data_IF_452528289276
#
_entry.id   IF_452528289276
#
_cell.length_a   1.000
_cell.length_b   1.000
_cell.length_c   1.000
_cell.angle_alpha   90.00
_cell.angle_beta   90.00
_cell.angle_gamma   90.00
#
_symmetry.space_group_name_H-M   'P 1'
#
loop_
_entity.id
_entity.type
_entity.pdbx_description
1 polymer ?
#
# COMPACT_ATOMS: atom_id res chain seq x y z
N UNK A 1 72.03 15.19 -55.73
CA UNK A 1 71.90 14.42 -54.35
C UNK A 1 70.17 15.27 -54.12
N UNK A 2 69.42 14.01 -54.45
CA UNK A 2 68.29 14.40 -54.79
C UNK A 2 67.21 14.18 -53.49
N UNK A 3 66.89 14.86 -52.73
CA UNK A 3 66.45 14.96 -51.18
C UNK A 3 64.74 15.22 -51.83
N UNK A 4 63.77 13.62 -51.62
CA UNK A 4 62.68 13.45 -51.81
C UNK A 4 61.69 14.27 -50.44
N UNK A 5 59.98 14.67 -50.67
CA UNK A 5 59.78 15.11 -49.94
C UNK A 5 58.68 13.74 -49.00
N UNK A 6 58.74 14.00 -47.65
CA UNK A 6 57.83 12.36 -46.86
C UNK A 6 56.44 13.54 -47.11
N UNK A 7 55.59 12.51 -47.58
CA UNK A 7 53.82 12.94 -47.32
C UNK A 7 53.65 12.79 -45.74
N UNK A 8 52.85 13.32 -45.04
CA UNK A 8 52.41 12.91 -43.88
C UNK A 8 51.04 12.32 -44.18
N UNK A 9 50.97 10.93 -43.74
CA UNK A 9 49.96 9.66 -43.56
C UNK A 9 49.02 10.89 -42.43
N UNK A 10 48.17 11.02 -43.18
CA UNK A 10 46.61 11.53 -42.12
C UNK A 10 46.20 10.23 -41.96
N UNK A 11 45.71 9.96 -40.37
CA UNK A 11 45.13 9.09 -39.66
C UNK A 11 43.67 9.20 -39.47
N UNK A 12 42.62 9.25 -40.16
CA UNK A 12 41.49 9.18 -40.01
C UNK A 12 41.08 8.40 -38.92
N UNK A 13 41.11 9.06 -37.66
CA UNK A 13 40.23 8.23 -36.67
C UNK A 13 38.72 8.29 -37.03
N UNK A 14 37.58 7.65 -37.46
CA UNK A 14 36.35 7.22 -37.43
C UNK A 14 35.95 7.00 -35.94
N UNK A 15 35.98 8.10 -35.08
CA UNK A 15 35.05 7.80 -33.81
C UNK A 15 34.03 7.13 -33.72
N UNK A 16 33.83 5.61 -33.91
CA UNK A 16 32.35 4.65 -33.59
C UNK A 16 31.63 5.16 -32.41
N UNK A 17 30.67 6.01 -32.41
CA UNK A 17 29.89 6.22 -31.58
C UNK A 17 28.97 5.37 -31.34
N UNK A 18 29.28 4.36 -30.74
CA UNK A 18 28.45 3.08 -29.93
C UNK A 18 27.87 3.71 -29.07
N UNK A 19 26.05 4.04 -29.53
CA UNK A 19 25.07 4.36 -29.10
C UNK A 19 24.62 3.09 -27.95
N UNK A 20 24.80 3.17 -27.37
CA UNK A 20 24.03 2.28 -25.86
C UNK A 20 22.69 2.44 -26.25
N UNK A 21 21.85 1.40 -26.35
CA UNK A 21 20.82 1.45 -26.15
C UNK A 21 20.69 1.40 -24.76
N UNK A 22 19.51 2.54 -24.38
CA UNK A 22 19.21 3.03 -22.84
C UNK A 22 18.64 1.91 -22.59
N UNK A 23 18.48 0.90 -21.83
CA UNK A 23 17.32 -0.27 -21.41
C UNK A 23 16.59 0.71 -21.04
N UNK A 24 15.57 1.70 -21.74
CA UNK A 24 14.54 2.24 -21.22
C UNK A 24 14.22 0.30 -20.62
N UNK A 25 13.63 0.47 -19.38
CA UNK A 25 12.59 -0.58 -19.17
C UNK A 25 11.36 -0.81 -19.74
N UNK A 26 10.80 -1.64 -20.30
CA UNK A 26 10.01 -2.10 -21.55
C UNK A 26 8.85 -1.42 -20.47
N UNK A 27 8.24 -0.22 -21.50
CA UNK A 27 6.61 0.35 -21.04
C UNK A 27 5.79 -1.46 -20.45
N UNK A 28 4.99 -0.46 -19.64
CA UNK A 28 3.94 -1.75 -19.14
C UNK A 28 3.26 -2.56 -20.46
N UNK A 29 3.01 -1.12 -20.91
CA UNK A 29 1.63 -1.59 -22.06
C UNK A 29 2.35 -2.38 -23.19
N UNK A 30 3.87 -1.98 -23.46
CA UNK A 30 3.88 -2.91 -24.75
C UNK A 30 4.65 -4.30 -24.18
N UNK A 31 4.64 -4.19 -22.89
CA UNK A 31 4.91 -5.73 -21.79
C UNK A 31 3.41 -6.45 -21.89
N UNK A 32 2.89 -5.99 -21.69
CA UNK A 32 1.25 -6.60 -21.64
C UNK A 32 1.23 -7.03 -23.17
N UNK A 33 1.01 -6.27 -24.35
CA UNK A 33 1.21 -6.34 -25.79
C UNK A 33 1.77 -7.38 -26.44
N UNK A 34 2.95 -7.48 -25.45
CA UNK A 34 4.16 -8.56 -26.31
C UNK A 34 3.93 -10.18 -25.29
N UNK A 35 3.29 -9.95 -24.53
CA UNK A 35 3.10 -10.84 -23.51
C UNK A 35 1.73 -11.96 -23.75
N UNK A 36 0.87 -11.11 -24.23
CA UNK A 36 -0.80 -10.53 -24.03
C UNK A 36 -1.11 -11.42 -22.92
N UNK A 37 -0.83 -10.56 -21.62
CA UNK A 37 -1.22 -11.29 -20.53
C UNK A 37 -0.90 -10.06 -19.74
N UNK A 38 -1.33 -9.19 -18.64
CA UNK A 38 -1.27 -8.46 -17.53
C UNK A 38 -0.94 -8.64 -16.06
N UNK A 39 -0.27 -9.35 -14.95
CA UNK A 39 0.03 -9.57 -13.80
C UNK A 39 -0.32 -8.70 -12.93
N UNK A 40 -1.55 -9.14 -11.82
CA UNK A 40 -2.49 -8.55 -11.21
C UNK A 40 -1.61 -8.59 -9.65
N UNK A 41 -0.71 -8.00 -8.90
CA UNK A 41 -0.15 -8.56 -7.75
C UNK A 41 -1.17 -7.96 -6.87
N UNK A 42 -1.16 -8.97 -5.68
CA UNK A 42 -2.11 -8.65 -4.44
C UNK A 42 -1.54 -9.30 -3.28
N UNK A 43 -2.32 -9.16 -2.27
CA UNK A 43 -1.62 -9.71 -0.64
C UNK A 43 -3.49 -10.23 -0.21
N UNK A 44 -3.21 -11.39 -0.21
CA UNK A 44 -4.60 -12.53 -0.02
C UNK A 44 -4.98 -12.60 1.17
N UNK A 45 -4.48 -12.09 2.18
CA UNK A 45 -5.16 -11.71 3.47
C UNK A 45 -5.60 -10.45 3.56
N UNK A 46 -5.97 -9.18 3.34
CA UNK A 46 -6.41 -8.26 2.90
C UNK A 46 -7.82 -7.59 2.81
N UNK A 47 -8.77 -8.55 2.92
CA UNK A 47 -9.96 -8.15 2.75
C UNK A 47 -10.65 -6.39 3.59
N UNK A 48 -11.59 -6.19 2.96
CA UNK A 48 -12.23 -6.21 1.83
C UNK A 48 -11.55 -5.84 0.39
N UNK A 49 -10.38 -5.55 0.76
CA UNK A 49 -9.96 -4.71 -0.23
C UNK A 49 -9.09 -6.03 -1.56
N UNK A 50 -8.44 -6.93 -0.67
CA UNK A 50 -7.85 -8.02 -1.62
C UNK A 50 -7.83 -9.22 -0.43
N UNK A 51 -8.57 -10.56 -1.26
CA UNK A 51 -8.72 -11.83 -0.73
C UNK A 51 -8.39 -12.96 -1.89
N UNK A 52 -8.12 -14.02 -0.72
CA UNK A 52 -8.20 -14.92 -1.89
C UNK A 52 -8.68 -16.46 -1.01
N UNK A 53 -9.69 -16.72 -1.53
CA UNK A 53 -10.23 -17.79 -0.99
C UNK A 53 -10.92 -19.01 -1.91
N UNK A 54 -10.42 -20.45 -1.70
CA UNK A 54 -10.45 -21.52 -2.79
C UNK A 54 -9.51 -21.33 -4.20
N UNK A 55 -8.73 -20.44 -4.02
CA UNK A 55 -7.94 -20.06 -5.33
C UNK A 55 -8.85 -19.43 -5.65
N UNK A 56 -9.81 -18.25 -5.61
CA UNK A 56 -10.26 -17.06 -6.03
C UNK A 56 -9.82 -15.68 -5.67
N UNK A 57 -9.10 -15.03 -6.39
CA UNK A 57 -8.78 -13.44 -5.94
C UNK A 57 -9.93 -12.79 -6.40
N UNK A 58 -10.06 -11.77 -5.15
CA UNK A 58 -11.57 -11.45 -5.42
C UNK A 58 -11.00 -9.98 -3.87
N UNK A 59 -12.22 -8.98 -3.86
CA UNK A 59 -12.15 -7.54 -3.14
C UNK A 59 -11.94 -6.39 -4.26
N UNK A 60 -12.60 -5.33 -3.31
CA UNK A 60 -12.64 -3.90 -4.39
C UNK A 60 -11.55 -3.39 -4.79
N UNK A 61 -10.22 -3.52 -4.45
CA UNK A 61 -9.01 -3.21 -4.96
C UNK A 61 -9.25 -4.32 -6.45
N UNK A 62 -9.23 -5.18 -6.45
CA UNK A 62 -9.20 -6.11 -7.32
C UNK A 62 -10.26 -6.14 -8.79
N UNK A 63 -11.84 -5.47 -8.12
CA UNK A 63 -12.52 -5.13 -8.98
C UNK A 63 -11.90 -4.14 -9.81
N UNK A 64 -11.53 -2.94 -9.36
CA UNK A 64 -10.42 -1.66 -9.65
C UNK A 64 -9.74 -1.83 -10.66
N UNK A 65 -8.78 -3.33 -10.67
CA UNK A 65 -7.87 -3.43 -11.25
C UNK A 65 -8.39 -4.64 -12.31
N UNK A 66 -9.49 -4.79 -12.57
CA UNK A 66 -9.96 -5.96 -13.64
C UNK A 66 -10.38 -4.32 -14.52
N UNK A 67 -10.78 -3.46 -13.60
CA UNK A 67 -11.99 -2.13 -14.96
C UNK A 67 -10.41 -1.79 -15.42
N UNK A 68 -9.46 -1.89 -14.83
CA UNK A 68 -7.69 -1.18 -15.39
C UNK A 68 -7.85 -2.22 -16.73
N UNK A 69 -7.70 -3.30 -16.26
CA UNK A 69 -7.23 -4.53 -17.33
C UNK A 69 -8.19 -4.24 -18.20
N UNK A 70 -9.45 -4.57 -18.31
CA UNK A 70 -10.56 -4.11 -19.55
C UNK A 70 -9.72 -3.45 -20.26
N UNK A 71 -9.66 -1.99 -19.80
CA UNK A 71 -9.13 -0.91 -20.38
C UNK A 71 -8.03 -1.13 -21.11
N UNK A 72 -7.15 -1.51 -20.81
CA UNK A 72 -5.72 -1.76 -21.34
C UNK A 72 -6.31 -2.98 -22.64
N UNK A 73 -6.88 -3.68 -21.60
CA UNK A 73 -7.34 -5.15 -23.51
C UNK A 73 -7.92 -4.57 -24.54
N UNK A 74 -8.76 -3.52 -24.25
CA UNK A 74 -9.33 -2.58 -25.33
C UNK A 74 -8.73 -1.77 -25.91
N UNK A 75 -8.09 -1.05 -25.07
CA UNK A 75 -7.11 0.25 -25.39
C UNK A 75 -5.62 -0.75 -26.51
N UNK A 76 -5.55 -1.58 -26.38
CA UNK A 76 -4.58 -2.57 -27.11
C UNK A 76 -4.71 -3.22 -28.16
N UNK A 77 -6.43 -3.42 -28.28
CA UNK A 77 -7.00 -4.23 -29.29
C UNK A 77 -6.61 -6.10 -28.90
N UNK A 78 -6.58 -6.16 -28.00
CA UNK A 78 -5.97 -7.63 -27.41
C UNK A 78 -7.01 -8.52 -26.93
N UNK A 79 -7.83 -9.03 -27.63
CA UNK A 79 -9.15 -9.94 -27.00
C UNK A 79 -9.18 -11.33 -26.19
N UNK A 80 -7.85 -11.58 -26.76
CA UNK A 80 -7.60 -12.76 -26.25
C UNK A 80 -6.49 -12.84 -24.47
N UNK A 81 -6.35 -11.17 -24.17
CA UNK A 81 -5.34 -11.14 -23.45
C UNK A 81 -6.03 -11.51 -22.24
N UNK A 82 -5.23 -12.20 -21.58
CA UNK A 82 -5.17 -12.54 -19.86
C UNK A 82 -4.70 -12.11 -18.74
N UNK A 83 -5.61 -11.89 -17.42
CA UNK A 83 -5.27 -11.60 -16.65
C UNK A 83 -4.56 -12.53 -15.40
N UNK A 84 -3.27 -12.03 -15.34
CA UNK A 84 -3.06 -13.00 -14.51
C UNK A 84 -2.95 -12.81 -13.11
N UNK A 85 -3.31 -13.31 -11.89
CA UNK A 85 -2.71 -12.83 -10.70
C UNK A 85 -1.86 -13.32 -9.62
N UNK A 86 -0.64 -12.54 -9.15
CA UNK A 86 0.43 -13.17 -8.22
C UNK A 86 0.30 -12.34 -6.67
N UNK A 87 0.21 -13.49 -6.35
CA UNK A 87 0.38 -13.49 -4.41
C UNK A 87 1.95 -12.96 -4.66
N UNK A 88 1.56 -11.60 -3.25
CA UNK A 88 3.21 -10.98 -2.87
C UNK A 88 2.87 -11.15 -1.42
N UNK A 89 4.02 -10.26 -0.70
CA UNK A 89 4.48 -9.76 0.89
C UNK A 89 4.23 -8.77 1.02
N UNK A 90 3.40 -7.93 2.19
CA UNK A 90 4.22 -6.32 2.21
C UNK A 90 5.67 -6.58 2.11
N UNK A 91 6.45 -7.53 2.40
CA UNK A 91 8.40 -7.60 2.16
C UNK A 91 8.67 -7.51 1.09
N UNK A 92 7.98 -7.96 -0.20
CA UNK A 92 8.17 -8.43 -1.29
C UNK A 92 7.30 -7.55 -2.56
N UNK A 93 6.36 -6.65 -2.18
CA UNK A 93 5.30 -5.86 -3.05
C UNK A 93 6.02 -5.24 -3.78
N UNK A 94 6.64 -4.56 -3.52
CA UNK A 94 7.25 -3.36 -4.40
C UNK A 94 8.46 -3.52 -5.12
N UNK A 95 9.29 -4.77 -5.07
CA UNK A 95 9.90 -5.60 -5.51
C UNK A 95 9.35 -6.24 -6.83
N UNK A 96 8.39 -6.60 -6.38
CA UNK A 96 7.79 -7.31 -7.73
C UNK A 96 7.12 -6.22 -8.57
N UNK A 97 7.39 -4.85 -8.15
CA UNK A 97 6.58 -4.02 -9.28
C UNK A 97 7.97 -3.60 -10.58
N UNK A 98 9.17 -3.19 -9.52
CA UNK A 98 10.40 -2.56 -9.64
C UNK A 98 11.10 -3.90 -10.94
N UNK A 99 10.96 -4.97 -10.26
CA UNK A 99 11.64 -6.54 -10.95
C UNK A 99 10.59 -6.87 -12.21
N UNK A 100 9.42 -5.92 -12.74
CA UNK A 100 8.27 -6.07 -13.54
C UNK A 100 7.53 -7.70 -13.43
N UNK A 101 7.60 -8.51 -12.78
CA UNK A 101 7.23 -9.35 -12.20
C UNK A 101 5.61 -9.42 -11.87
N UNK A 102 4.95 -8.13 -11.64
CA UNK A 102 3.53 -7.57 -11.38
C UNK A 102 4.18 -6.57 -12.14
N UNK A 103 2.70 -5.83 -12.74
CA UNK A 103 2.41 -5.05 -13.39
C UNK A 103 1.88 -3.13 -12.92
N UNK A 104 1.11 -3.55 -12.24
CA UNK A 104 0.42 -3.20 -11.30
C UNK A 104 -0.07 -3.94 -9.34
N UNK A 105 0.08 -3.38 -8.21
CA UNK A 105 0.09 -3.69 -7.06
C UNK A 105 -1.40 -3.26 -7.10
N UNK A 106 -2.71 -3.98 -7.03
CA UNK A 106 -3.89 -3.75 -6.78
C UNK A 106 -4.07 -3.94 -5.09
N UNK A 107 -3.36 -4.31 -4.49
CA UNK A 107 -3.68 -4.01 -2.95
C UNK A 107 -2.97 -2.70 -2.37
N UNK A 108 -4.26 -1.83 -2.13
CA UNK A 108 -3.35 -0.24 -1.93
C UNK A 108 -2.64 -0.17 -0.90
N UNK A 109 -1.84 0.98 -0.78
CA UNK A 109 -0.35 1.00 0.09
C UNK A 109 -0.32 2.17 -0.10
N UNK A 110 0.22 3.09 1.41
CA UNK A 110 0.56 4.19 1.60
C UNK A 110 1.65 4.79 0.32
N UNK A 111 1.53 5.49 -0.60
CA UNK A 111 2.44 6.28 -1.12
C UNK A 111 3.18 7.05 -0.36
N UNK A 112 4.21 6.46 0.38
CA UNK A 112 5.50 7.48 0.94
C UNK A 112 6.59 8.05 0.04
N UNK A 113 7.14 8.65 0.71
CA UNK A 113 8.11 9.53 0.16
C UNK A 113 9.42 8.16 -0.60
N UNK A 114 9.83 7.31 0.34
CA UNK A 114 10.76 6.38 0.14
C UNK A 114 10.37 5.53 -0.87
N UNK A 115 9.05 4.96 -0.67
CA UNK A 115 8.58 4.07 -1.93
C UNK A 115 8.25 4.90 -3.16
N UNK A 116 7.88 6.00 -3.11
CA UNK A 116 8.04 6.86 -4.49
C UNK A 116 9.39 7.14 -5.21
N UNK A 117 10.35 6.76 -4.37
CA UNK A 117 11.57 6.70 -5.45
C UNK A 117 12.42 5.26 -6.18
N UNK A 118 11.38 4.47 -5.75
CA UNK A 118 11.25 3.11 -6.14
C UNK A 118 9.95 2.76 -7.25
N UNK A 119 8.77 3.26 -6.92
CA UNK A 119 7.71 2.97 -7.90
C UNK A 119 6.63 4.26 -7.96
N UNK A 120 5.90 4.23 -8.66
CA UNK A 120 4.94 5.48 -9.23
C UNK A 120 3.71 4.91 -8.02
N UNK A 121 2.52 5.67 -8.02
CA UNK A 121 1.40 5.56 -7.55
C UNK A 121 -0.20 6.44 -8.26
N UNK A 122 -1.07 5.49 -8.39
CA UNK A 122 -1.99 5.64 -9.04
C UNK A 122 -2.57 7.01 -8.52
N UNK A 123 -3.96 7.71 -8.53
CA UNK A 123 -4.54 8.68 -7.86
C UNK A 123 -5.26 7.42 -6.63
N UNK A 124 -5.28 8.34 -5.34
CA UNK A 124 -5.96 7.62 -4.31
C UNK A 124 -6.99 6.30 -4.44
N UNK A 125 -7.06 5.24 -4.25
CA UNK A 125 -7.87 4.23 -4.33
C UNK A 125 -9.21 4.20 -2.61
N UNK A 126 -8.68 4.79 -2.15
CA UNK A 126 -9.16 4.45 -0.36
C UNK A 126 -8.00 5.81 0.52
N UNK A 127 -9.00 6.01 1.80
CA UNK A 127 -8.35 6.62 2.59
C UNK A 127 -8.05 6.12 3.67
N UNK A 128 -7.40 5.42 4.36
CA UNK A 128 -7.04 4.52 5.51
C UNK A 128 -6.92 5.47 6.75
N UNK A 129 -6.85 5.18 7.81
CA UNK A 129 -7.11 5.91 9.25
C UNK A 129 -6.25 4.91 9.98
N UNK A 130 -5.00 4.93 10.78
CA UNK A 130 -4.37 3.78 11.64
C UNK A 130 -4.69 4.04 12.32
N UNK A 131 -5.43 2.75 13.44
CA UNK A 131 -5.95 2.89 14.79
C UNK A 131 -4.88 1.75 15.61
N UNK A 132 -5.56 1.42 16.04
CA UNK A 132 -5.11 0.12 17.29
C UNK A 132 -6.16 -0.43 17.91
N UNK A 133 -6.00 -2.41 17.82
CA UNK A 133 -7.24 -3.18 18.76
C UNK A 133 -6.04 -3.42 19.86
N UNK A 134 -7.12 -3.71 21.03
CA UNK A 134 -6.42 -4.11 22.33
C UNK A 134 -7.43 -5.09 22.60
N UNK A 135 -7.09 -5.43 24.06
CA UNK A 135 -8.23 -6.57 24.91
C UNK A 135 -9.19 -5.03 25.53
N UNK A 136 -10.44 -5.88 25.70
CA UNK A 136 -11.40 -5.01 26.59
C UNK A 136 -11.23 -4.85 28.50
N UNK A 137 -10.13 -5.85 28.39
CA UNK A 137 -9.96 -6.08 30.12
C UNK A 137 -8.01 -5.45 29.78
N UNK A 138 -8.10 -4.50 28.58
CA UNK A 138 -6.77 -4.16 29.03
C UNK A 138 -6.43 -3.16 30.24
N UNK A 139 -5.29 -2.48 31.10
CA UNK A 139 -5.55 -1.55 31.81
C UNK A 139 -6.00 -0.35 31.08
N UNK A 140 -6.31 0.10 31.77
CA UNK A 140 -6.89 1.81 31.87
C UNK A 140 -6.00 2.44 31.35
N UNK A 141 -4.94 2.61 32.09
CA UNK A 141 -3.67 3.66 31.69
C UNK A 141 -3.24 3.35 30.19
N UNK A 142 -3.21 2.06 30.15
CA UNK A 142 -2.86 2.00 28.44
C UNK A 142 -3.93 2.56 27.81
N UNK A 143 -4.95 2.31 27.89
CA UNK A 143 -6.35 2.17 27.10
C UNK A 143 -6.65 3.74 26.58
N UNK A 144 -6.25 4.64 27.98
CA UNK A 144 -6.43 6.04 28.19
C UNK A 144 -5.51 6.65 27.46
N UNK A 145 -3.94 6.04 27.51
CA UNK A 145 -2.51 6.59 26.93
C UNK A 145 -3.02 6.63 25.15
N UNK A 146 -3.50 5.19 25.23
CA UNK A 146 -4.13 5.02 23.11
C UNK A 146 -5.07 5.79 23.10
N UNK A 147 -5.93 6.03 23.96
CA UNK A 147 -7.29 7.44 22.96
C UNK A 147 -6.79 8.45 23.25
N UNK A 148 -5.66 9.02 23.91
CA UNK A 148 -5.28 10.46 24.28
C UNK A 148 -5.81 11.39 24.91
N UNK A 149 -6.16 10.08 26.11
CA UNK A 149 -7.42 10.61 27.60
C UNK A 149 -6.28 11.07 28.25
N UNK A 150 -6.34 12.32 29.19
CA UNK A 150 -6.05 12.65 30.23
C UNK A 150 -5.75 10.89 31.09
N UNK A 151 -4.43 10.18 31.77
CA UNK A 151 -4.39 9.49 32.65
C UNK A 151 -4.71 9.85 33.87
N UNK A 152 -5.35 11.24 34.20
CA UNK A 152 -5.07 12.04 35.96
C UNK A 152 -5.74 13.16 35.59
N UNK A 153 -6.25 13.98 36.40
CA UNK A 153 -7.27 14.88 36.71
C UNK A 153 -6.06 16.08 37.24
N UNK A 154 -4.76 15.25 37.14
CA UNK A 154 -3.43 16.72 37.77
C UNK A 154 -2.80 17.43 36.33
N UNK A 155 -1.62 18.00 36.37
CA UNK A 155 -0.89 18.04 35.01
C UNK A 155 -0.46 17.07 34.53
N UNK A 156 -0.12 17.26 32.98
CA UNK A 156 0.35 15.97 31.98
C UNK A 156 1.48 16.58 31.48
N UNK A 157 2.26 15.61 32.62
CA UNK A 157 3.48 15.69 32.46
C UNK A 157 4.37 14.75 31.43
N UNK A 158 5.15 14.91 30.27
CA UNK A 158 5.79 13.24 29.39
C UNK A 158 5.48 11.84 30.69
N UNK A 159 6.34 12.46 31.02
CA UNK A 159 6.35 10.95 32.09
C UNK A 159 5.03 10.60 32.70
N UNK A 160 4.01 10.71 32.15
CA UNK A 160 2.51 10.42 32.90
C UNK A 160 1.73 9.48 31.17
N UNK A 161 2.25 10.00 30.30
CA UNK A 161 1.91 9.52 29.88
C UNK A 161 2.82 8.37 28.61
N UNK A 162 4.06 8.31 29.60
CA UNK A 162 5.26 7.36 29.19
C UNK A 162 4.73 6.13 30.33
N UNK A 163 4.34 6.20 31.43
CA UNK A 163 3.79 5.21 32.44
C UNK A 163 2.41 4.59 31.59
N UNK A 164 2.06 4.97 31.20
CA UNK A 164 0.56 4.39 30.17
C UNK A 164 0.72 3.57 29.50
N UNK A 165 2.01 3.52 28.41
CA UNK A 165 2.55 2.88 27.33
C UNK A 165 4.00 2.18 27.54
N UNK A 166 4.72 2.53 28.61
CA UNK A 166 5.80 1.72 29.35
C UNK A 166 5.20 0.24 29.56
N UNK A 167 6.64 -0.55 29.52
CA UNK A 167 6.71 -2.25 29.44
C UNK A 167 5.31 -2.70 28.61
N UNK A 168 4.88 -2.21 27.85
CA UNK A 168 3.84 -2.99 26.83
C UNK A 168 4.55 -3.55 25.95
N UNK A 169 4.04 -4.64 25.51
CA UNK A 169 4.27 -5.24 23.81
C UNK A 169 3.26 -4.63 22.97
N UNK A 170 3.78 -4.14 21.64
CA UNK A 170 3.29 -3.37 20.87
C UNK A 170 3.00 -4.45 19.73
N UNK A 171 2.71 -4.91 18.48
CA UNK A 171 2.40 -5.23 17.52
C UNK A 171 2.40 -4.41 16.39
N UNK A 172 2.81 -4.51 14.58
CA UNK A 172 2.68 -4.27 13.74
C UNK A 172 3.12 -4.90 12.59
N UNK A 173 3.05 -4.76 11.44
CA UNK A 173 3.24 -5.99 10.37
C UNK A 173 4.38 -5.39 9.81
N UNK A 174 5.21 -6.47 9.69
CA UNK A 174 6.74 -5.75 9.29
C UNK A 174 6.78 -5.52 8.02
N UNK A 175 7.38 -5.10 7.84
CA UNK A 175 7.46 -3.91 6.60
C UNK A 175 6.90 -2.51 6.48
N UNK A 176 5.46 -2.95 6.86
CA UNK A 176 4.58 -2.08 6.98
C UNK A 176 4.96 -0.69 7.24
N UNK A 177 4.57 0.62 6.35
CA UNK A 177 4.46 2.35 7.32
C UNK A 177 4.58 2.14 8.71
N UNK A 178 3.10 0.98 9.13
CA UNK A 178 2.46 1.02 10.57
C UNK A 178 3.74 0.81 11.58
N UNK A 179 5.02 -0.02 10.73
CA UNK A 179 5.67 -0.56 11.59
C UNK A 179 6.95 0.91 11.75
N UNK A 180 7.38 1.30 10.96
CA UNK A 180 8.01 2.47 11.31
C UNK A 180 7.38 3.46 12.08
N UNK A 181 5.90 3.96 11.84
CA UNK A 181 4.73 4.63 12.50
C UNK A 181 5.34 4.48 13.59
N UNK A 182 4.70 3.20 14.88
CA UNK A 182 4.86 3.04 16.34
C UNK A 182 6.76 3.49 16.67
N UNK A 183 7.47 2.84 15.66
CA UNK A 183 8.84 2.69 16.41
C UNK A 183 9.48 4.37 16.07
N UNK A 184 8.93 4.60 15.54
CA UNK A 184 8.80 6.42 15.80
C UNK A 184 8.65 7.12 17.26
N UNK A 185 7.28 6.72 16.91
CA UNK A 185 6.39 7.79 18.11
C UNK A 185 7.02 6.61 19.48
N UNK A 186 7.62 5.85 19.65
CA UNK A 186 8.42 4.94 21.08
C UNK A 186 9.16 5.70 21.04
N UNK A 187 10.21 5.89 19.85
CA UNK A 187 11.08 6.78 20.03
C UNK A 187 11.12 8.05 20.47
N UNK A 188 10.40 9.15 19.76
CA UNK A 188 10.08 10.37 20.22
C UNK A 188 9.56 10.17 21.96
N UNK A 189 8.68 9.33 21.69
CA UNK A 189 7.77 10.05 23.56
C UNK A 189 9.07 9.62 24.41
N UNK A 190 10.31 8.95 24.48
CA UNK A 190 11.04 8.09 25.24
C UNK A 190 10.45 6.92 26.09
N UNK A 191 9.72 6.31 25.13
CA UNK A 191 8.62 5.29 25.78
C UNK A 191 9.52 3.93 25.50
N UNK A 192 10.00 3.32 26.98
CA UNK A 192 10.20 1.83 27.03
C UNK A 192 9.54 0.78 26.72
N UNK A 193 9.43 0.36 25.48
CA UNK A 193 8.39 -0.89 25.38
C UNK A 193 8.72 -1.21 24.30
N UNK A 194 8.49 -2.68 23.74
CA UNK A 194 8.67 -3.67 22.75
C UNK A 194 8.03 -3.53 21.84
N UNK A 195 8.61 -3.40 20.48
CA UNK A 195 7.53 -3.56 19.62
C UNK A 195 8.22 -4.87 18.80
N UNK A 196 7.04 -5.57 18.54
CA UNK A 196 7.43 -7.07 17.89
C UNK A 196 6.63 -6.95 16.26
N UNK A 197 7.11 -7.62 15.47
CA UNK A 197 6.65 -7.76 14.42
C UNK A 197 5.63 -8.89 13.89
N UNK A 198 4.55 -8.81 12.77
CA UNK A 198 3.92 -10.15 12.62
C UNK A 198 4.35 -10.01 10.82
N UNK A 199 3.53 -11.28 10.32
CA UNK A 199 3.86 -11.12 8.69
C UNK A 199 2.34 -10.92 8.61
N UNK A 200 1.05 -11.10 9.21
CA UNK A 200 -0.09 -10.79 8.49
C UNK A 200 -0.96 -10.10 9.87
N UNK A 201 -1.94 -9.67 9.48
CA UNK A 201 -3.56 -8.66 10.10
C UNK A 201 -3.35 -10.10 10.97
N UNK A 202 -3.70 -11.37 10.83
CA UNK A 202 -4.25 -12.66 11.83
C UNK A 202 -3.36 -13.15 12.83
N UNK A 203 -2.40 -12.83 12.34
CA UNK A 203 -1.18 -13.00 13.37
C UNK A 203 -1.34 -11.86 14.48
N UNK A 204 -1.37 -10.61 14.05
CA UNK A 204 -1.74 -9.35 14.92
C UNK A 204 -2.61 -9.79 15.83
N UNK A 205 -3.99 -9.85 15.44
CA UNK A 205 -5.22 -10.25 16.19
C UNK A 205 -4.79 -11.22 17.11
N UNK A 206 -4.63 -12.46 16.50
CA UNK A 206 -4.27 -13.97 17.43
C UNK A 206 -2.95 -13.19 18.63
N UNK A 207 -2.20 -12.57 17.95
CA UNK A 207 -0.87 -12.19 19.57
C UNK A 207 -2.00 -11.10 20.71
N UNK A 208 -2.79 -9.93 19.89
CA UNK A 208 -3.91 -9.33 21.30
C UNK A 208 -4.52 -10.11 21.83
N UNK A 209 -5.70 -11.29 21.01
CA UNK A 209 -6.13 -12.15 21.59
C UNK A 209 -5.93 -12.94 23.05
N UNK A 210 -4.37 -13.66 22.85
CA UNK A 210 -3.54 -14.45 23.90
C UNK A 210 -3.26 -13.28 24.68
N UNK A 211 -3.14 -12.37 24.47
CA UNK A 211 -2.55 -11.28 25.37
C UNK A 211 -0.86 -11.53 25.37
N UNK A 212 -0.55 -11.54 24.11
CA UNK A 212 1.10 -12.10 23.80
C UNK A 212 1.67 -10.70 23.15
N UNK A 213 0.86 -9.07 22.74
CA UNK A 213 0.47 -8.52 22.69
C UNK A 213 -0.59 -7.59 23.47
N UNK A 214 -0.16 -6.39 23.91
CA UNK A 214 -0.98 -5.06 24.65
C UNK A 214 -1.81 -4.45 23.88
N UNK A 215 -1.42 -4.53 21.99
CA UNK A 215 -2.07 -4.00 21.23
C UNK A 215 -1.45 -3.83 19.92
N UNK A 216 -2.44 -4.13 19.03
CA UNK A 216 -1.80 -4.09 17.62
C UNK A 216 -2.49 -3.10 16.84
N UNK A 217 -1.82 -2.53 16.22
CA UNK A 217 -1.47 -1.15 15.01
C UNK A 217 -1.46 -1.69 13.64
N UNK A 218 -2.50 -1.08 12.94
CA UNK A 218 -3.01 -1.29 11.66
C UNK A 218 -4.31 -0.61 11.39
N UNK A 219 -4.68 -0.05 10.01
CA UNK A 219 -5.89 0.65 9.33
C UNK A 219 -6.98 -0.03 9.73
N UNK A 220 -7.55 0.94 10.28
CA UNK A 220 -8.76 0.67 11.36
C UNK A 220 -10.30 0.19 10.70
N UNK A 221 -10.10 0.30 9.55
CA UNK A 221 -11.21 -0.52 8.67
C UNK A 221 -10.60 -2.09 8.66
N UNK A 222 -9.51 -2.30 8.38
CA UNK A 222 -8.81 -3.65 8.31
C UNK A 222 -8.83 -4.56 9.71
N UNK A 223 -8.76 -3.50 11.40
CA UNK A 223 -9.05 -4.06 12.41
C UNK A 223 -10.25 -4.15 12.50
N UNK A 224 -11.28 -3.50 11.93
CA UNK A 224 -12.62 -4.06 11.91
C UNK A 224 -13.36 -4.99 11.34
N UNK A 225 -12.81 -5.36 10.31
CA UNK A 225 -13.23 -6.19 9.45
C UNK A 225 -12.53 -7.78 10.49
N UNK A 226 -11.31 -7.62 10.29
CA UNK A 226 -10.74 -9.15 11.15
C UNK A 226 -11.07 -8.97 12.35
N UNK A 227 -11.87 -7.87 13.19
CA UNK A 227 -12.36 -8.58 14.54
C UNK A 227 -13.35 -9.06 14.39
N UNK A 228 -14.33 -8.44 13.50
CA UNK A 228 -15.98 -9.40 13.02
C UNK A 228 -15.58 -10.82 12.94
N UNK A 229 -14.90 -11.34 12.35
CA UNK A 229 -14.28 -12.58 12.00
C UNK A 229 -13.80 -13.33 13.02
N UNK A 230 -13.23 -12.63 13.77
CA UNK A 230 -12.08 -13.20 15.01
C UNK A 230 -12.86 -14.22 15.63
N UNK A 231 -12.51 -15.25 16.43
CA UNK A 231 -12.79 -15.84 16.87
C UNK A 231 -12.87 -15.94 18.95
N UNK A 232 -12.16 -14.41 18.82
CA UNK A 232 -11.76 -14.07 20.27
C UNK A 232 -12.94 -12.15 19.66
N UNK A 233 -13.39 -12.02 18.93
CA UNK A 233 -14.08 -10.72 18.70
C UNK A 233 -14.54 -9.97 19.93
N UNK A 234 -15.47 -11.03 20.87
CA UNK A 234 -16.28 -10.54 22.19
C UNK A 234 -14.86 -10.31 23.08
N UNK A 235 -13.92 -10.23 23.15
CA UNK A 235 -12.79 -10.07 24.03
C UNK A 235 -11.85 -9.08 23.55
N UNK A 236 -12.12 -8.29 22.53
CA UNK A 236 -10.96 -7.11 22.09
C UNK A 236 -12.14 -6.09 21.52
N UNK A 237 -11.59 -4.41 21.22
CA UNK A 237 -12.12 -3.83 20.99
C UNK A 237 -11.01 -3.13 20.14
N UNK A 238 -11.70 -2.09 18.97
CA UNK A 238 -11.21 -1.45 17.76
C UNK A 238 -11.24 0.05 18.38
N UNK A 239 -9.77 0.90 19.05
CA UNK A 239 -10.32 1.62 19.97
C UNK A 239 -10.92 3.05 18.75
N UNK A 240 -11.27 3.68 19.16
CA UNK A 240 -11.72 5.16 18.26
C UNK A 240 -11.02 5.98 17.49
N UNK A 241 -9.83 6.14 18.47
CA UNK A 241 -8.64 6.89 17.69
C UNK A 241 -8.24 6.47 16.70
N UNK A 242 -8.02 7.56 15.33
CA UNK A 242 -7.30 7.85 14.56
C UNK A 242 -5.57 8.52 14.62
N UNK A 243 -4.70 7.73 14.38
CA UNK A 243 -3.44 8.10 14.61
C UNK A 243 -3.00 8.87 13.34
N UNK A 244 -3.33 8.62 12.15
CA UNK A 244 -2.57 9.21 11.11
C UNK A 244 -3.42 8.50 10.29
N UNK A 245 -3.74 9.69 9.55
CA UNK A 245 -4.56 9.37 8.30
C UNK A 245 -4.09 9.26 7.20
N UNK A 246 -3.91 8.43 6.09
CA UNK A 246 -2.96 8.33 4.53
C UNK A 246 -4.35 7.91 3.62
N UNK A 247 -3.81 8.54 2.08
CA UNK A 247 -4.40 8.06 1.33
C UNK A 247 -3.77 6.63 0.92
N UNK A 248 -4.39 6.07 0.29
CA UNK A 248 -3.99 4.44 -0.40
C UNK A 248 -4.11 4.38 -1.54
N UNK A 249 -3.12 3.94 -2.59
CA UNK A 249 -2.96 4.78 -3.90
C UNK A 249 -2.29 2.61 -4.42
N UNK A 250 -2.41 2.36 -5.68
CA UNK A 250 -2.03 1.09 -6.30
C UNK A 250 -0.71 1.56 -6.79
N UNK A 251 0.69 0.68 -6.25
CA UNK A 251 1.69 1.20 -7.16
C UNK A 251 2.13 0.44 -8.34
N UNK A 252 3.11 1.23 -9.23
CA UNK A 252 3.17 1.36 -10.62
C UNK A 252 4.40 1.20 -10.77
N UNK A 253 4.68 0.88 -11.66
CA UNK A 253 6.34 0.75 -12.28
C UNK A 253 6.54 2.24 -12.38
N UNK A 254 7.83 2.51 -11.73
CA UNK A 254 8.59 4.23 -11.99
C UNK A 254 8.50 4.33 -12.91
N UNK A 255 7.86 5.81 -13.68
CA UNK A 255 8.24 6.36 -14.90
C UNK A 255 7.54 5.92 -15.95
N UNK A 256 6.71 4.89 -15.28
CA UNK A 256 6.13 4.84 -16.74
C UNK A 256 4.48 5.56 -17.01
N UNK A 257 4.68 6.60 -17.24
CA UNK A 257 3.70 7.60 -17.27
C UNK A 257 2.21 7.38 -17.96
N UNK A 258 2.47 6.70 -19.23
CA UNK A 258 1.36 6.28 -20.45
C UNK A 258 0.53 5.70 -19.64
N UNK A 259 1.20 4.10 -18.89
CA UNK A 259 0.38 3.40 -18.08
C UNK A 259 -0.25 4.17 -16.73
N UNK A 260 0.53 4.79 -15.82
CA UNK A 260 -0.26 5.65 -15.08
C UNK A 260 -1.00 6.71 -15.29
N UNK A 261 -1.15 6.99 -16.58
CA UNK A 261 -2.05 7.79 -17.40
C UNK A 261 -3.25 7.63 -17.29
N UNK A 262 -3.24 5.99 -17.89
CA UNK A 262 -4.53 4.81 -18.28
C UNK A 262 -5.20 4.58 -16.86
N UNK A 263 -4.29 3.94 -16.28
CA UNK A 263 -4.85 4.22 -14.60
C UNK A 263 -5.73 5.36 -13.84
N UNK A 264 -4.67 6.35 -14.32
CA UNK A 264 -5.62 7.33 -13.72
C UNK A 264 -6.67 8.23 -13.84
N UNK A 265 -6.82 7.65 -15.13
CA UNK A 265 -8.05 8.00 -16.20
C UNK A 265 -9.10 6.88 -15.71
N UNK A 266 -9.01 5.56 -15.98
CA UNK A 266 -10.12 4.82 -14.93
C UNK A 266 -10.97 5.06 -14.04
N UNK A 267 -9.61 5.05 -13.44
CA UNK A 267 -10.00 5.42 -11.50
C UNK A 267 -10.94 6.63 -11.62
N UNK A 268 -10.44 7.90 -12.53
CA UNK A 268 -10.98 9.03 -12.13
C UNK A 268 -12.60 9.20 -13.10
N UNK A 269 -12.75 8.73 -14.19
CA UNK A 269 -13.80 8.30 -15.35
C UNK A 269 -14.62 7.55 -13.74
N UNK A 270 -14.22 6.23 -13.27
CA UNK A 270 -15.30 5.70 -12.09
C UNK A 270 -15.58 6.46 -11.05
N UNK A 271 -14.99 7.71 -10.50
CA UNK A 271 -14.66 8.37 -9.17
C UNK A 271 -16.43 9.43 -9.78
N UNK A 272 -16.13 9.99 -10.49
CA UNK A 272 -17.24 10.97 -11.03
C UNK A 272 -18.73 10.07 -11.65
N UNK A 273 -18.61 8.39 -12.07
CA UNK A 273 -20.05 7.80 -12.16
C UNK A 273 -20.52 7.92 -11.03
N UNK A 274 -22.04 7.01 -10.59
CA UNK A 274 -22.75 6.25 -10.07
C UNK A 274 -22.39 5.34 -9.77
N UNK A 275 -21.87 4.47 -10.35
CA UNK A 275 -21.16 2.91 -10.45
C UNK A 275 -20.18 3.39 -9.11
N UNK A 276 -18.98 3.83 -9.25
CA UNK A 276 -18.29 4.04 -7.80
C UNK A 276 -19.10 4.31 -6.12
N UNK A 277 -20.31 5.08 -5.99
CA UNK A 277 -20.68 4.67 -4.73
C UNK A 277 -21.29 3.30 -4.78
N UNK A 278 -21.91 2.18 -5.82
CA UNK A 278 -22.50 1.16 -5.69
C UNK A 278 -21.19 0.31 -5.28
N UNK A 279 -20.08 0.23 -6.17
CA UNK A 279 -19.23 -0.41 -5.48
C UNK A 279 -18.40 -0.35 -4.19
N UNK A 280 -18.07 1.01 -4.21
CA UNK A 280 -18.32 1.19 -2.30
C UNK A 280 -19.08 0.57 -1.60
N UNK A 281 -20.09 0.96 -1.84
CA UNK A 281 -21.02 0.45 -0.85
C UNK A 281 -21.18 -0.94 -0.94
N UNK A 282 -20.58 -1.92 -1.49
CA UNK A 282 -20.60 -3.05 -1.83
C UNK A 282 -19.56 -4.22 -0.62
N UNK A 283 -18.54 -3.38 -0.39
CA UNK A 283 -17.19 -3.65 0.20
C UNK A 283 -17.72 -2.87 1.66
N UNK A 284 -17.87 -1.47 1.70
CA UNK A 284 -17.59 -1.24 3.14
C UNK A 284 -19.03 -0.12 3.34
N UNK A 285 -20.26 -0.54 2.61
CA UNK A 285 -21.10 0.09 3.22
C UNK A 285 -21.56 1.37 2.18
N UNK A 286 -22.70 2.84 2.63
CA UNK A 286 -22.69 3.47 2.38
C UNK A 286 -21.39 4.50 2.68
N UNK A 287 -20.83 5.25 1.38
CA UNK A 287 -19.83 6.35 1.38
C UNK A 287 -20.68 7.41 2.67
N UNK A 288 -20.06 8.28 3.59
CA UNK A 288 -20.49 9.22 4.40
C UNK A 288 -20.03 10.53 3.28
N UNK A 289 -20.44 11.67 3.93
CA UNK A 289 -19.79 13.11 2.70
C UNK A 289 -18.45 12.88 2.85
N UNK A 290 -18.04 12.26 3.58
CA UNK A 290 -16.17 12.56 3.51
C UNK A 290 -15.37 11.68 2.26
N UNK A 291 -16.32 10.21 2.12
CA UNK A 291 -15.24 9.55 1.55
C UNK A 291 -15.73 10.17 0.18
N UNK A 292 -17.24 10.78 -0.21
CA UNK A 292 -17.78 11.48 -1.36
C UNK A 292 -17.16 12.56 -1.99
N UNK A 293 -16.62 13.26 -1.03
CA UNK A 293 -15.90 14.46 -0.97
C UNK A 293 -14.95 14.32 -1.20
N UNK A 294 -13.64 13.18 -0.75
CA UNK A 294 -11.93 12.76 -0.96
C UNK A 294 -12.27 12.25 -2.58
N UNK A 295 -13.12 11.39 -3.16
CA UNK A 295 -13.13 10.47 -4.11
C UNK A 295 -13.68 11.66 -5.27
N UNK A 296 -14.47 12.64 -5.37
CA UNK A 296 -14.31 14.03 -6.36
C UNK A 296 -13.31 14.86 -6.03
N UNK A 297 -12.39 14.91 -5.01
CA UNK A 297 -11.03 15.57 -5.44
C UNK A 297 -9.61 14.30 -5.74
N UNK A 298 -10.08 13.41 -5.42
CA UNK A 298 -9.10 12.29 -6.36
C UNK A 298 -9.27 12.14 -8.12
N UNK A 299 -10.49 12.48 -8.34
CA UNK A 299 -10.79 12.57 -9.62
C UNK A 299 -10.15 13.31 -10.42
N UNK A 300 -8.99 12.72 -10.77
CA UNK A 300 -8.72 14.36 -12.05
C UNK A 300 -9.57 14.32 -12.88
N UNK A 301 -9.41 16.32 -13.30
CA UNK A 301 -10.48 16.57 -14.64
C UNK A 301 -10.18 16.25 -16.21
#
# INVERSE_FOLDING_TARGET
>A
MNMKPNKPLSLLLAGLFAVLPMLAGADTLERVRTNNAMTLGYLPDLAPFTSEEGGKVSGYAIDLCQKIADKVKTGLGLSDMQVRYQEVTVDNAIDAITAGTVDILCTPTPPTLERRKLVSYSVPVYTAGLSVVVRKDAPPSLVNALKGEPVHTGPTWRATINQGLANHTFAAIKGAVTEDWVRDKLRKLGVIATLVTVDNHKQGMQMVAEGKASAFFAERMLLENDLQEHQAAEQMVVLDRIFEIAPMAMALPRGDEDFRLLVDTVLSELYRSREYEQQYKGYFGEPDEMAKLLFRVYALP
#
